data_IF_622432345484
#
_entry.id   IF_622432345484
#
_cell.length_a   1.000
_cell.length_b   1.000
_cell.length_c   1.000
_cell.angle_alpha   90.00
_cell.angle_beta   90.00
_cell.angle_gamma   90.00
#
_symmetry.space_group_name_H-M   'P 1'
#
loop_
_entity.id
_entity.type
_entity.pdbx_description
1 polymer ?
#
# COMPACT_ATOMS: atom_id res chain seq x y z
N UNK A 1 1.85 -2.39 -6.44
CA UNK A 1 0.35 -2.22 -7.15
C UNK A 1 -0.49 -2.27 -6.12
N UNK A 2 -1.41 -1.14 -6.41
CA UNK A 2 -2.45 -0.97 -5.58
C UNK A 2 -3.65 -1.08 -5.79
N UNK A 3 -3.94 -1.80 -7.49
CA UNK A 3 -4.84 -1.78 -8.40
C UNK A 3 -4.59 -2.79 -9.69
N UNK A 4 -4.47 -3.91 -9.46
CA UNK A 4 -3.77 -4.94 -9.90
C UNK A 4 -4.93 -5.14 -11.25
N UNK A 5 -6.08 -4.78 -11.21
CA UNK A 5 -7.25 -5.06 -12.57
C UNK A 5 -6.84 -4.00 -13.38
N UNK A 6 -6.67 -2.69 -12.74
CA UNK A 6 -6.30 -1.87 -13.95
C UNK A 6 -4.90 -1.72 -14.46
N UNK A 7 -3.63 -1.74 -13.52
CA UNK A 7 -2.41 -1.79 -14.31
C UNK A 7 -1.89 -2.85 -14.93
N UNK A 8 -2.19 -4.46 -15.00
CA UNK A 8 -2.27 -5.80 -15.20
C UNK A 8 -1.31 -5.43 -16.72
N UNK A 9 -2.27 -5.02 -17.73
CA UNK A 9 -1.27 -4.83 -18.90
C UNK A 9 -0.15 -3.91 -19.20
N UNK A 10 -0.94 -3.10 -18.44
CA UNK A 10 0.15 -1.29 -18.67
C UNK A 10 1.79 -1.63 -18.05
N UNK A 11 1.84 -2.50 -16.71
CA UNK A 11 2.73 -2.84 -16.39
C UNK A 11 3.58 -4.41 -16.57
N UNK A 12 3.13 -5.09 -16.90
CA UNK A 12 3.28 -6.42 -17.45
C UNK A 12 4.26 -6.30 -18.95
N UNK A 13 3.58 -5.39 -19.57
CA UNK A 13 4.27 -4.97 -21.23
C UNK A 13 5.43 -4.20 -20.70
N UNK A 14 6.09 -3.32 -19.78
CA UNK A 14 7.80 -2.54 -20.04
C UNK A 14 8.42 -3.31 -18.97
N UNK A 15 7.61 -4.15 -17.78
CA UNK A 15 8.94 -4.73 -17.00
C UNK A 15 9.87 -5.54 -17.79
N UNK A 16 10.63 -4.91 -17.11
CA UNK A 16 12.30 -5.78 -17.82
C UNK A 16 12.33 -7.24 -16.92
N UNK A 17 13.43 -7.74 -18.06
CA UNK A 17 13.58 -9.23 -17.78
C UNK A 17 13.94 -9.46 -16.42
N UNK A 18 14.13 -10.43 -15.27
CA UNK A 18 14.49 -10.94 -13.88
C UNK A 18 13.99 -8.96 -13.10
N UNK A 19 12.66 -8.78 -13.46
CA UNK A 19 11.67 -7.98 -12.93
C UNK A 19 11.10 -8.82 -11.85
N UNK A 20 10.60 -7.56 -10.73
CA UNK A 20 9.66 -7.78 -9.50
C UNK A 20 8.40 -7.18 -9.66
N UNK A 21 7.69 -7.67 -9.28
CA UNK A 21 6.01 -6.93 -8.69
C UNK A 21 5.37 -7.26 -8.04
N UNK A 22 5.06 -6.68 -6.99
CA UNK A 22 4.60 -6.20 -5.65
C UNK A 22 2.94 -6.57 -5.77
N UNK A 23 2.31 -6.83 -5.69
CA UNK A 23 0.33 -6.42 -5.42
C UNK A 23 0.46 -6.27 -4.03
N UNK A 24 -0.44 -5.14 -3.63
CA UNK A 24 -1.09 -4.85 -2.05
C UNK A 24 -2.59 -5.16 -2.16
N UNK A 25 -2.76 -5.34 -3.02
CA UNK A 25 -4.71 -5.78 -3.15
C UNK A 25 -4.36 -6.85 -3.90
N UNK A 26 -6.28 -7.34 -3.98
CA UNK A 26 -5.86 -8.89 -3.81
C UNK A 26 -7.10 -8.68 -6.08
N UNK A 27 -6.60 -9.01 -7.10
CA UNK A 27 -7.49 -9.12 -7.94
C UNK A 27 -8.88 -9.56 -8.17
N UNK A 28 -9.74 -9.25 -8.77
CA UNK A 28 -10.87 -9.41 -9.09
C UNK A 28 -11.55 -10.05 -10.20
N UNK A 29 -10.46 -10.02 -11.25
CA UNK A 29 -10.38 -10.90 -12.02
C UNK A 29 -9.07 -11.36 -12.73
N UNK A 30 -9.16 -12.51 -13.48
CA UNK A 30 -8.48 -13.45 -13.80
C UNK A 30 -7.37 -12.24 -14.53
N UNK A 31 -5.86 -12.86 -13.52
CA UNK A 31 -4.49 -12.47 -14.97
C UNK A 31 -3.97 -13.15 -14.91
N UNK A 32 -3.17 -12.66 -16.46
CA UNK A 32 -2.31 -13.71 -17.48
C UNK A 32 -0.91 -13.47 -16.79
N UNK A 33 -0.44 -14.27 -15.81
CA UNK A 33 0.46 -14.36 -15.30
C UNK A 33 1.49 -15.19 -16.52
N UNK A 34 1.04 -15.82 -17.90
CA UNK A 34 1.96 -16.04 -18.64
C UNK A 34 2.71 -15.22 -19.57
N UNK A 35 2.14 -13.94 -19.11
CA UNK A 35 2.80 -12.31 -20.23
C UNK A 35 4.61 -12.28 -19.70
N UNK A 36 4.53 -12.97 -18.39
CA UNK A 36 5.38 -12.52 -17.63
C UNK A 36 6.86 -14.00 -17.72
N UNK A 37 6.29 -15.02 -18.08
CA UNK A 37 7.25 -15.96 -18.10
C UNK A 37 8.10 -15.71 -19.29
N UNK A 38 8.70 -15.22 -20.43
CA UNK A 38 9.83 -14.81 -21.07
C UNK A 38 10.67 -14.20 -20.16
N UNK A 39 10.08 -13.35 -19.81
CA UNK A 39 11.10 -12.18 -18.81
C UNK A 39 11.60 -12.80 -17.70
N UNK A 40 10.85 -13.95 -17.10
CA UNK A 40 11.28 -14.87 -15.93
C UNK A 40 10.86 -13.30 -14.78
N UNK A 41 9.92 -13.09 -14.58
CA UNK A 41 9.60 -11.36 -13.32
C UNK A 41 8.91 -12.69 -12.95
N UNK A 42 9.37 -12.30 -11.12
CA UNK A 42 8.79 -12.82 -10.24
C UNK A 42 7.56 -11.71 -9.95
N UNK A 43 6.12 -12.63 -9.35
CA UNK A 43 5.35 -11.69 -8.93
C UNK A 43 4.72 -12.43 -7.33
N UNK A 44 4.61 -11.84 -6.45
CA UNK A 44 4.20 -11.66 -4.96
C UNK A 44 3.12 -11.19 -5.07
N UNK A 45 2.29 -11.65 -3.71
CA UNK A 45 1.03 -10.76 -3.38
C UNK A 45 1.42 -9.98 -2.24
N UNK A 46 1.47 -9.02 -1.30
CA UNK A 46 1.80 -8.53 0.17
C UNK A 46 0.59 -8.23 0.66
N UNK A 47 0.18 -9.02 1.38
CA UNK A 47 -0.77 -9.05 2.52
C UNK A 47 -0.40 -8.38 3.94
N UNK A 48 -0.63 -7.18 4.24
CA UNK A 48 -0.14 -6.89 5.63
C UNK A 48 -1.05 -7.78 6.55
N UNK A 49 -1.67 -8.30 6.85
CA UNK A 49 -2.33 -9.34 7.70
C UNK A 49 -2.08 -10.65 7.50
N UNK A 50 -1.66 -11.26 6.77
CA UNK A 50 -0.68 -12.52 6.48
C UNK A 50 -0.22 -12.92 7.81
N UNK A 51 0.82 -12.50 8.57
CA UNK A 51 1.46 -12.94 9.78
C UNK A 51 0.44 -12.73 10.92
N UNK A 52 -0.73 -12.04 10.50
CA UNK A 52 -1.84 -12.01 11.93
C UNK A 52 -2.45 -13.35 11.68
N UNK A 53 -3.42 -13.22 10.28
CA UNK A 53 -4.23 -13.78 9.93
C UNK A 53 -3.76 -15.88 10.23
N UNK A 54 -2.93 -15.72 10.07
CA UNK A 54 -2.16 -17.45 10.20
C UNK A 54 -1.33 -17.93 11.59
N UNK A 55 -0.89 -16.88 12.65
CA UNK A 55 -0.56 -16.80 13.36
C UNK A 55 1.60 -17.49 13.83
N UNK A 56 2.05 -16.82 12.74
CA UNK A 56 3.39 -17.13 12.11
C UNK A 56 3.95 -16.69 13.18
N UNK A 57 5.39 -17.91 13.38
CA UNK A 57 6.10 -17.16 14.66
C UNK A 57 6.90 -15.98 14.52
N UNK A 58 6.54 -14.87 13.26
CA UNK A 58 7.17 -13.67 12.92
C UNK A 58 6.35 -12.30 12.94
N UNK A 59 5.29 -12.96 14.01
CA UNK A 59 4.21 -12.16 13.73
C UNK A 59 4.68 -10.50 14.79
N UNK A 60 5.62 -10.64 15.71
CA UNK A 60 5.94 -9.48 16.49
C UNK A 60 7.14 -8.47 15.70
N UNK A 61 7.36 -8.78 14.58
CA UNK A 61 8.43 -8.56 13.02
C UNK A 61 7.30 -7.01 12.65
N UNK A 62 6.09 -7.20 12.41
CA UNK A 62 5.54 -5.76 11.85
C UNK A 62 5.43 -4.89 13.03
N UNK A 63 5.38 -5.10 14.38
CA UNK A 63 5.72 -3.72 15.31
C UNK A 63 7.27 -3.24 15.60
N UNK A 64 8.02 -4.04 15.65
CA UNK A 64 9.61 -3.99 15.42
C UNK A 64 9.80 -2.96 13.92
N UNK A 65 9.19 -3.18 13.12
CA UNK A 65 9.26 -2.38 11.82
C UNK A 65 8.90 -0.89 11.91
N UNK A 66 7.11 -1.24 12.62
CA UNK A 66 6.47 0.26 12.90
C UNK A 66 7.31 1.36 13.99
N UNK A 67 8.03 0.47 14.98
CA UNK A 67 8.87 1.05 15.97
C UNK A 67 9.85 1.84 15.26
N UNK A 68 10.95 1.34 14.45
CA UNK A 68 11.81 2.04 13.73
C UNK A 68 11.35 2.95 12.71
N UNK A 69 10.11 2.55 12.12
CA UNK A 69 9.83 3.98 11.13
C UNK A 69 9.46 4.56 11.85
N UNK A 70 8.91 4.67 13.17
CA UNK A 70 8.36 5.64 13.75
C UNK A 70 9.93 6.69 14.44
N UNK A 71 10.68 6.35 14.90
CA UNK A 71 11.93 6.63 15.21
C UNK A 71 12.93 7.44 14.03
N UNK A 72 12.70 7.03 12.76
CA UNK A 72 13.02 7.29 12.09
C UNK A 72 12.59 8.60 12.15
N UNK A 73 11.48 8.59 11.66
CA UNK A 73 10.54 10.30 11.28
C UNK A 73 10.56 11.04 12.50
N UNK A 74 10.68 10.79 13.74
CA UNK A 74 11.24 11.48 14.94
C UNK A 74 12.71 12.28 14.78
N UNK A 75 13.61 11.41 14.04
CA UNK A 75 15.24 11.80 13.52
C UNK A 75 14.89 13.07 12.15
N UNK A 76 13.49 12.83 11.42
CA UNK A 76 13.91 13.80 10.40
C UNK A 76 14.29 12.92 9.40
N UNK A 77 14.75 11.55 9.61
CA UNK A 77 15.45 10.75 8.31
C UNK A 77 14.24 10.25 7.53
N UNK A 78 13.08 10.60 7.83
CA UNK A 78 12.19 10.05 6.76
C UNK A 78 11.18 11.25 6.85
N UNK A 79 10.59 11.73 5.72
CA UNK A 79 9.04 12.57 5.36
C UNK A 79 8.26 11.69 5.23
N UNK A 80 6.98 12.17 6.37
CA UNK A 80 5.48 11.81 6.35
C UNK A 80 4.69 12.18 5.35
N UNK A 81 4.01 11.33 5.12
CA UNK A 81 3.23 11.68 3.43
C UNK A 81 2.19 12.33 4.24
N UNK A 82 1.95 12.90 4.79
CA UNK A 82 1.09 13.36 5.68
C UNK A 82 0.56 14.65 4.71
N UNK A 83 -0.55 15.12 4.13
CA UNK A 83 -0.74 16.74 3.71
C UNK A 83 -1.59 17.65 3.59
N UNK A 84 -2.89 16.50 4.88
CA UNK A 84 -3.89 16.85 5.53
C UNK A 84 -4.33 17.04 6.87
N UNK A 85 -4.61 17.77 7.65
CA UNK A 85 -5.36 17.45 8.54
C UNK A 85 -6.16 18.50 9.20
N UNK A 86 -7.54 17.84 9.42
CA UNK A 86 -8.73 18.35 10.12
C UNK A 86 -8.53 18.11 11.12
N UNK A 87 -9.30 19.21 11.63
CA UNK A 87 -9.69 19.38 13.49
C UNK A 87 -10.97 20.26 13.68
N UNK A 88 -11.15 20.07 14.52
CA UNK A 88 -10.94 18.65 15.33
C UNK A 88 -11.85 17.37 14.86
N UNK A 89 -11.89 16.18 15.58
CA UNK A 89 -12.59 15.04 15.57
C UNK A 89 -14.06 15.50 15.36
N UNK A 90 -14.82 15.61 14.33
CA UNK A 90 -16.13 15.11 14.23
C UNK A 90 -16.85 14.20 13.32
N UNK A 91 -18.11 14.71 13.02
CA UNK A 91 -18.61 13.67 11.99
C UNK A 91 -18.73 14.42 10.67
N UNK A 92 -18.66 16.11 10.81
CA UNK A 92 -18.34 16.24 9.60
C UNK A 92 -16.48 16.12 8.71
N UNK A 93 -15.82 16.19 9.51
CA UNK A 93 -14.43 16.51 8.91
C UNK A 93 -14.29 14.76 8.88
N UNK A 94 -14.95 13.68 9.37
CA UNK A 94 -14.60 12.22 9.20
C UNK A 94 -15.49 12.26 7.85
N UNK A 95 -16.56 12.75 7.71
CA UNK A 95 -17.20 12.76 5.70
C UNK A 95 -16.12 13.32 4.92
N UNK A 96 -15.82 14.30 5.34
CA UNK A 96 -14.57 15.20 4.37
C UNK A 96 -13.50 14.33 3.89
N UNK A 97 -12.65 14.15 5.08
CA UNK A 97 -12.13 12.92 4.89
C UNK A 97 -12.03 11.19 4.15
N UNK A 98 -13.45 10.99 4.28
CA UNK A 98 -13.69 10.13 3.32
C UNK A 98 -14.05 10.35 1.81
N UNK A 99 -14.33 11.43 2.13
CA UNK A 99 -14.94 12.00 0.65
C UNK A 99 -13.49 12.05 -0.18
N UNK A 100 -12.54 12.91 0.20
CA UNK A 100 -11.07 13.09 0.19
C UNK A 100 -10.55 11.97 -0.42
N UNK A 101 -10.44 10.81 0.19
CA UNK A 101 -9.95 9.43 0.05
C UNK A 101 -10.80 8.58 -1.11
N UNK A 102 -11.70 8.55 -1.16
CA UNK A 102 -12.74 8.01 -2.21
C UNK A 102 -12.75 9.07 -3.88
N UNK A 103 -12.27 10.18 -3.54
CA UNK A 103 -12.44 10.86 -4.88
C UNK A 103 -10.81 10.32 -5.61
N UNK A 104 -9.98 9.50 -4.97
CA UNK A 104 -8.94 8.70 -5.91
C UNK A 104 -8.00 9.58 -6.29
N UNK A 105 -8.25 11.20 -6.13
CA UNK A 105 -7.57 12.33 -6.68
C UNK A 105 -6.32 12.73 -5.30
N UNK A 106 -6.65 12.32 -4.48
CA UNK A 106 -5.48 12.80 -3.09
C UNK A 106 -4.44 12.42 -2.95
N UNK A 107 -3.54 13.03 -3.18
CA UNK A 107 -1.68 12.51 -2.79
C UNK A 107 -1.79 12.97 -1.74
N UNK A 108 -0.63 12.07 -1.13
CA UNK A 108 -0.64 11.72 0.13
C UNK A 108 -1.37 11.40 1.11
N UNK A 109 -1.63 11.64 2.47
CA UNK A 109 -2.59 11.26 3.43
C UNK A 109 -3.21 12.31 3.93
N UNK A 110 -4.18 12.18 4.59
CA UNK A 110 -5.51 13.06 5.33
C UNK A 110 -5.81 12.38 6.70
N UNK A 111 -5.34 12.97 8.06
CA UNK A 111 -5.54 12.29 8.92
C UNK A 111 -6.78 13.90 9.79
N UNK A 112 -7.74 13.00 10.71
CA UNK A 112 -8.82 14.05 11.33
C UNK A 112 -8.47 13.67 13.03
N UNK A 113 -7.82 14.54 13.59
CA UNK A 113 -7.04 14.73 14.86
C UNK A 113 -7.98 15.69 15.98
N UNK A 114 -7.68 15.98 17.12
CA UNK A 114 -7.70 16.69 18.15
C UNK A 114 -7.14 17.80 17.95
#
# INVERSE_FOLDING_TARGET
LNNIDQHWESMARPIKPNGRIASITENHRPIDLQKLTKKRVEFAWEWVFSKAYYQIPDLASQGIILGQIATLLEQNKLQSTLTKCLNPITAANLRQAHQLVESNQMIGKVVVAN
#
